data_IF_362326097922
#
_entry.id   IF_362326097922
#
_cell.length_a   1.000
_cell.length_b   1.000
_cell.length_c   1.000
_cell.angle_alpha   90.00
_cell.angle_beta   90.00
_cell.angle_gamma   90.00
#
_symmetry.space_group_name_H-M   'P 1'
#
loop_
_entity.id
_entity.type
_entity.pdbx_description
1 polymer ?
#
# COMPACT_ATOMS: atom_id res chain seq x y z
N UNK A 1 -17.50 43.76 9.97
CA UNK A 1 -16.50 43.55 9.85
C UNK A 1 -16.01 41.91 9.76
N UNK A 2 -15.63 41.45 11.67
CA UNK A 2 -15.11 40.43 11.60
C UNK A 2 -16.13 38.82 11.33
N UNK A 3 -17.26 39.37 11.28
CA UNK A 3 -18.25 37.96 10.87
C UNK A 3 -18.43 38.04 9.19
N UNK A 4 -18.77 39.24 8.66
CA UNK A 4 -18.39 39.07 7.32
C UNK A 4 -16.90 38.36 6.69
N UNK A 5 -15.98 38.78 7.21
CA UNK A 5 -14.76 38.62 7.10
C UNK A 5 -15.19 36.56 7.17
N UNK A 6 -15.56 36.22 8.07
CA UNK A 6 -15.54 34.41 7.87
C UNK A 6 -16.50 34.00 6.93
N UNK A 7 -17.63 34.95 6.85
CA UNK A 7 -18.57 34.34 5.88
C UNK A 7 -18.28 34.43 4.34
N UNK A 8 -17.42 35.31 4.11
CA UNK A 8 -17.32 35.79 2.65
C UNK A 8 -15.79 35.23 2.46
N UNK A 9 -15.27 34.41 3.41
CA UNK A 9 -14.05 33.55 2.78
C UNK A 9 -14.39 32.56 2.56
N UNK A 10 -15.14 31.89 4.00
CA UNK A 10 -15.85 30.32 3.37
C UNK A 10 -16.53 30.42 1.59
N UNK A 11 -17.49 31.48 1.48
CA UNK A 11 -18.02 31.38 0.17
C UNK A 11 -17.07 31.44 -0.94
N UNK A 12 -16.35 32.25 -0.80
CA UNK A 12 -14.71 32.01 -1.87
C UNK A 12 -14.20 30.71 -2.10
N UNK A 13 -14.25 30.20 -0.64
CA UNK A 13 -13.59 28.93 -0.40
C UNK A 13 -14.47 27.53 -1.26
N UNK A 14 -15.73 27.77 -1.24
CA UNK A 14 -17.14 27.30 -1.24
C UNK A 14 -17.14 27.31 -2.89
N UNK A 15 -16.17 28.49 -4.11
CA UNK A 15 -16.22 28.23 -5.15
C UNK A 15 -15.08 28.11 -6.43
N UNK A 16 -14.39 27.57 -5.20
CA UNK A 16 -13.34 26.90 -5.80
C UNK A 16 -12.15 28.07 -5.87
N UNK A 17 -12.03 29.05 -5.51
CA UNK A 17 -11.07 30.23 -5.44
C UNK A 17 -10.21 29.63 -4.61
N UNK A 18 -8.34 29.81 -4.62
CA UNK A 18 -7.47 29.93 -4.36
C UNK A 18 -7.57 30.58 -2.67
N UNK A 19 -6.85 29.36 -1.47
CA UNK A 19 -7.15 29.90 -0.18
C UNK A 19 -6.04 30.85 -0.13
N UNK A 20 -4.94 31.29 -0.48
CA UNK A 20 -3.94 31.91 0.02
C UNK A 20 -4.70 33.46 -0.85
N UNK A 21 -5.26 33.44 -1.78
CA UNK A 21 -5.70 34.52 -2.70
C UNK A 21 -6.87 35.18 -1.98
N UNK A 22 -7.56 34.09 -1.62
CA UNK A 22 -9.50 34.82 -1.17
C UNK A 22 -9.00 35.00 0.17
N UNK A 23 -8.24 34.40 1.02
CA UNK A 23 -7.88 34.62 2.47
C UNK A 23 -7.23 36.46 2.49
N UNK A 24 -6.12 36.45 1.20
CA UNK A 24 -5.50 38.53 1.29
C UNK A 24 -6.87 39.08 0.58
N UNK A 25 -7.49 38.89 0.08
CA UNK A 25 -8.71 39.63 -0.57
C UNK A 25 -9.91 40.01 0.42
N UNK A 26 -10.22 38.91 1.34
CA UNK A 26 -11.36 39.09 2.57
C UNK A 26 -10.35 39.75 3.52
N UNK A 27 -9.03 39.53 3.51
CA UNK A 27 -8.62 40.60 4.90
C UNK A 27 -8.48 41.89 4.84
N UNK A 28 -8.11 42.26 3.03
CA UNK A 28 -7.76 43.65 2.71
C UNK A 28 -9.13 44.61 2.74
N UNK A 29 -10.38 43.43 2.18
CA UNK A 29 -11.26 44.35 2.25
C UNK A 29 -12.09 44.96 3.71
N UNK A 30 -12.03 43.68 4.93
CA UNK A 30 -12.58 43.73 5.97
C UNK A 30 -11.31 44.77 6.62
N UNK A 31 -10.32 45.35 6.39
CA UNK A 31 -9.31 46.27 6.64
C UNK A 31 -10.19 47.34 6.04
N UNK A 32 -10.33 47.77 5.12
CA UNK A 32 -11.12 49.11 3.99
C UNK A 32 -12.39 49.20 5.12
N UNK A 33 -13.20 48.22 5.14
CA UNK A 33 -14.55 48.66 5.97
C UNK A 33 -14.36 49.08 7.13
N UNK A 34 -13.21 48.50 7.87
CA UNK A 34 -13.03 49.16 9.24
C UNK A 34 -12.18 50.66 8.99
N UNK A 35 -11.67 50.71 8.08
CA UNK A 35 -10.90 52.58 7.95
C UNK A 35 -12.28 53.00 7.83
N UNK A 36 -13.01 52.60 6.63
CA UNK A 36 -14.12 53.44 6.46
C UNK A 36 -15.08 53.90 7.56
N UNK A 37 -15.31 53.09 8.61
CA UNK A 37 -15.97 52.88 9.43
C UNK A 37 -15.90 53.56 10.64
N UNK A 38 -13.88 53.14 11.37
CA UNK A 38 -13.59 54.10 12.29
C UNK A 38 -13.30 55.87 11.59
N UNK A 39 -13.21 56.36 10.17
CA UNK A 39 -13.43 57.73 10.00
C UNK A 39 -14.63 58.06 10.13
N UNK A 40 -15.91 57.44 9.86
CA UNK A 40 -16.94 58.28 10.30
C UNK A 40 -17.61 58.11 11.42
N UNK A 41 -16.50 57.46 12.64
CA UNK A 41 -16.95 57.54 13.88
C UNK A 41 -16.14 58.16 14.56
N UNK A 42 -15.31 58.54 14.14
CA UNK A 42 -14.16 59.32 14.70
C UNK A 42 -14.39 60.89 15.37
N UNK A 43 -14.61 61.53 16.40
CA UNK A 43 -14.64 62.97 16.77
C UNK A 43 -13.90 63.74 16.82
N UNK A 44 -13.51 64.91 16.54
CA UNK A 44 -12.68 65.54 16.19
C UNK A 44 -11.87 66.05 17.70
N UNK A 45 -12.64 65.70 18.46
CA UNK A 45 -11.89 66.55 19.97
C UNK A 45 -11.92 65.52 20.77
N UNK A 46 -11.60 64.12 20.20
CA UNK A 46 -11.21 63.25 21.58
C UNK A 46 -10.09 62.45 20.93
N UNK A 47 -9.00 62.04 21.91
CA UNK A 47 -8.18 61.17 21.90
C UNK A 47 -8.46 60.08 21.39
N UNK A 48 -9.29 59.37 20.92
CA UNK A 48 -9.98 58.03 20.25
C UNK A 48 -8.51 57.31 19.02
N UNK A 49 -7.68 56.51 20.13
CA UNK A 49 -6.60 55.64 19.37
C UNK A 49 -7.55 54.42 18.68
N UNK A 50 -7.54 54.19 17.18
CA UNK A 50 -8.11 53.06 16.31
C UNK A 50 -7.01 52.07 16.68
N UNK A 51 -5.95 52.02 16.81
CA UNK A 51 -4.82 50.78 16.51
C UNK A 51 -4.83 49.77 17.06
N UNK A 52 -5.36 49.64 18.83
CA UNK A 52 -5.51 48.83 19.39
C UNK A 52 -6.75 47.72 18.48
N UNK A 53 -7.84 48.19 18.58
CA UNK A 53 -9.36 47.65 17.54
C UNK A 53 -8.88 47.28 16.68
N UNK A 54 -8.01 48.37 15.49
CA UNK A 54 -7.66 47.52 14.51
C UNK A 54 -6.46 45.87 14.63
N UNK A 55 -5.58 46.45 15.55
CA UNK A 55 -4.91 45.34 16.11
C UNK A 55 -5.33 43.77 16.27
N UNK A 56 -6.41 43.87 17.38
CA UNK A 56 -7.60 43.26 17.59
C UNK A 56 -8.00 42.03 16.82
N UNK A 57 -8.87 43.18 15.56
CA UNK A 57 -9.29 42.43 14.42
C UNK A 57 -8.81 41.95 13.51
N UNK A 58 -7.12 42.30 13.12
CA UNK A 58 -6.53 41.68 12.59
C UNK A 58 -5.59 40.67 13.17
N UNK A 59 -4.92 40.36 14.26
CA UNK A 59 -5.12 38.94 15.08
C UNK A 59 -6.49 38.40 14.91
N UNK A 60 -7.58 38.62 15.06
CA UNK A 60 -8.59 37.70 14.96
C UNK A 60 -8.94 37.08 13.66
N UNK A 61 -8.54 37.64 12.38
CA UNK A 61 -8.42 37.29 11.01
C UNK A 61 -7.65 36.46 11.34
N UNK A 62 -5.77 36.79 11.28
CA UNK A 62 -5.21 35.99 10.93
C UNK A 62 -5.24 34.75 11.86
N UNK A 63 -5.60 34.68 13.26
CA UNK A 63 -6.26 33.15 13.70
C UNK A 63 -7.37 32.44 12.82
N UNK A 64 -7.85 33.11 12.89
CA UNK A 64 -9.49 32.70 11.71
C UNK A 64 -9.05 31.60 10.43
N UNK A 65 -7.83 32.67 10.13
CA UNK A 65 -7.27 31.69 8.71
C UNK A 65 -6.44 30.79 9.15
N UNK A 66 -5.82 31.12 10.31
CA UNK A 66 -4.69 29.80 10.26
C UNK A 66 -5.50 28.66 10.88
N UNK A 67 -6.65 28.92 11.41
CA UNK A 67 -7.43 27.15 11.76
C UNK A 67 -7.94 26.85 10.64
N UNK A 68 -8.86 28.07 9.78
CA UNK A 68 -9.74 27.48 8.70
C UNK A 68 -8.01 26.70 7.67
N UNK A 69 -6.95 26.91 7.73
CA UNK A 69 -5.88 26.41 6.60
C UNK A 69 -5.54 25.44 7.08
N UNK A 70 -5.62 25.07 8.70
CA UNK A 70 -5.17 23.64 8.94
C UNK A 70 -6.21 22.94 8.47
N UNK A 71 -7.43 22.57 8.93
CA UNK A 71 -8.43 22.39 8.49
C UNK A 71 -9.21 21.75 6.99
N UNK A 72 -8.74 22.94 5.78
CA UNK A 72 -8.15 22.56 4.83
C UNK A 72 -7.45 21.68 4.23
N UNK A 73 -6.10 21.84 4.51
CA UNK A 73 -4.84 20.99 4.66
C UNK A 73 -5.38 19.87 4.88
N UNK A 74 -5.95 18.96 5.83
CA UNK A 74 -6.17 17.85 6.95
C UNK A 74 -7.42 17.46 5.84
N UNK A 75 -8.44 18.78 4.97
CA UNK A 75 -9.19 17.94 4.15
C UNK A 75 -8.76 17.20 2.61
N UNK A 76 -7.46 18.22 2.30
CA UNK A 76 -6.71 17.65 0.83
C UNK A 76 -5.65 16.39 1.69
N UNK A 77 -5.60 16.55 2.65
CA UNK A 77 -4.48 15.22 2.72
C UNK A 77 -5.34 13.99 2.70
N UNK A 78 -6.53 14.20 3.15
CA UNK A 78 -7.53 13.05 3.42
C UNK A 78 -7.39 12.35 2.00
N UNK A 79 -7.98 13.21 1.01
CA UNK A 79 -8.30 13.35 -0.22
C UNK A 79 -7.29 12.67 -1.04
N UNK A 80 -6.11 13.02 -1.08
CA UNK A 80 -4.78 12.61 -1.41
C UNK A 80 -4.61 10.96 -1.10
N UNK A 81 -4.96 11.14 -0.05
CA UNK A 81 -4.22 9.84 1.02
C UNK A 81 -5.66 8.64 0.41
N UNK A 82 -6.81 8.87 0.20
CA UNK A 82 -7.64 8.07 -0.70
C UNK A 82 -7.59 7.87 -2.22
N UNK A 83 -6.95 8.91 -2.84
CA UNK A 83 -6.88 9.02 -4.16
C UNK A 83 -5.40 7.80 -4.53
N UNK A 84 -4.49 7.95 -2.86
CA UNK A 84 -2.98 6.71 -2.70
C UNK A 84 -3.56 5.42 -3.20
N UNK A 85 -4.61 5.13 -1.93
CA UNK A 85 -5.63 3.85 -1.34
C UNK A 85 -6.22 3.06 -2.60
N UNK A 86 -7.06 4.15 -3.60
CA UNK A 86 -7.63 3.43 -4.78
C UNK A 86 -7.19 3.36 -5.96
N UNK A 87 -5.88 3.77 -5.97
CA UNK A 87 -4.65 3.63 -7.27
C UNK A 87 -3.93 2.32 -6.97
N UNK A 88 -3.71 1.82 -5.73
CA UNK A 88 -2.90 1.34 -5.27
C UNK A 88 -3.42 -0.26 -4.79
N UNK A 89 -4.59 0.15 -3.92
CA UNK A 89 -4.86 -1.36 -3.14
C UNK A 89 -5.60 -2.24 -4.61
N UNK A 90 -6.32 -2.00 -5.32
CA UNK A 90 -6.72 -2.95 -6.25
C UNK A 90 -5.89 -4.02 -6.88
N UNK A 91 -4.90 -2.96 -7.95
CA UNK A 91 -3.87 -3.34 -8.60
C UNK A 91 -2.75 -4.07 -8.00
N UNK A 92 -2.21 -3.97 -6.61
CA UNK A 92 -1.72 -4.62 -6.05
C UNK A 92 -1.83 -6.22 -5.62
N UNK A 93 -3.43 -6.46 -5.07
CA UNK A 93 -3.83 -7.41 -4.68
C UNK A 93 -3.90 -8.10 -6.04
N UNK A 94 -4.52 -7.54 -7.06
CA UNK A 94 -4.52 -8.59 -8.50
C UNK A 94 -3.12 -9.38 -8.59
N UNK A 95 -1.75 -8.34 -8.52
CA UNK A 95 -0.39 -8.26 -9.02
C UNK A 95 -0.11 -9.70 -7.79
N UNK A 96 -0.64 -9.77 -6.57
CA UNK A 96 -0.45 -10.77 -5.65
C UNK A 96 -1.15 -11.96 -5.64
N UNK A 97 -2.27 -12.11 -6.15
CA UNK A 97 -3.64 -13.24 -6.75
C UNK A 97 -2.69 -14.08 -7.65
N UNK A 98 -2.26 -13.30 -8.68
CA UNK A 98 -1.40 -14.20 -9.73
C UNK A 98 -0.60 -14.75 -9.03
N UNK A 99 0.57 -14.16 -8.49
CA UNK A 99 2.39 -14.71 -7.53
C UNK A 99 3.19 -15.01 -8.58
N UNK A 100 2.94 -14.42 -9.52
CA UNK A 100 4.08 -14.44 -10.67
C UNK A 100 5.54 -14.24 -10.62
N UNK A 101 6.56 -14.63 -10.66
CA UNK A 101 7.98 -14.72 -10.35
C UNK A 101 8.20 -12.49 -10.37
N UNK A 102 7.53 -11.99 -11.00
CA UNK A 102 8.25 -10.79 -11.28
C UNK A 102 6.61 -10.09 -10.37
N UNK A 103 6.10 -10.46 -9.94
CA UNK A 103 4.92 -9.85 -8.75
C UNK A 103 5.43 -8.30 -7.88
N UNK A 104 6.53 -8.51 -7.66
CA UNK A 104 7.18 -7.32 -6.73
C UNK A 104 7.93 -6.50 -8.26
N UNK A 105 8.27 -6.87 -8.73
CA UNK A 105 9.36 -6.03 -9.87
C UNK A 105 7.58 -5.25 -10.45
N UNK A 106 6.16 -5.70 -11.00
CA UNK A 106 4.97 -5.26 -11.12
C UNK A 106 4.66 -3.88 -9.74
N UNK A 107 4.57 -4.71 -8.61
CA UNK A 107 4.21 -3.64 -8.04
C UNK A 107 4.73 -2.79 -7.83
N UNK A 108 6.70 -2.44 -7.72
CA UNK A 108 7.40 -1.42 -7.55
C UNK A 108 7.06 -0.46 -8.69
N UNK A 109 7.08 -1.07 -9.88
CA UNK A 109 6.56 -0.18 -11.11
C UNK A 109 5.28 0.88 -11.13
N UNK A 110 4.64 0.20 -10.26
CA UNK A 110 3.04 0.58 -10.09
C UNK A 110 3.07 1.51 -8.94
N UNK A 111 3.60 0.99 -8.06
CA UNK A 111 4.01 2.09 -6.93
C UNK A 111 5.03 3.18 -6.91
N UNK A 112 5.87 3.12 -7.84
CA UNK A 112 6.65 4.51 -8.18
C UNK A 112 5.90 5.28 -9.11
N UNK A 113 5.01 4.71 -10.19
CA UNK A 113 4.25 5.09 -11.21
C UNK A 113 3.25 6.10 -10.35
N UNK A 114 2.39 5.54 -9.49
CA UNK A 114 1.35 6.25 -9.34
C UNK A 114 1.40 7.56 -7.97
N UNK A 115 2.44 6.96 -6.75
CA UNK A 115 2.74 7.54 -5.81
C UNK A 115 3.19 8.84 -6.46
N UNK A 116 4.28 8.36 -7.61
CA UNK A 116 5.26 10.25 -7.85
C UNK A 116 4.14 11.16 -8.28
N UNK A 117 3.32 10.34 -9.19
CA UNK A 117 2.35 11.10 -10.09
C UNK A 117 1.32 12.06 -9.13
N UNK A 118 0.83 11.34 -8.35
CA UNK A 118 -0.24 12.04 -6.92
C UNK A 118 0.67 12.91 -6.18
N UNK A 119 1.70 12.16 -5.80
CA UNK A 119 2.34 13.57 -5.09
C UNK A 119 3.02 15.05 -5.81
N UNK A 120 2.88 14.99 -6.94
CA UNK A 120 3.42 16.18 -7.93
C UNK A 120 2.04 16.77 -7.77
N UNK A 121 0.72 16.02 -7.98
CA UNK A 121 -0.29 16.83 -7.83
C UNK A 121 -0.60 17.46 -6.66
N UNK A 122 -0.10 16.45 -5.57
CA UNK A 122 -0.46 16.93 -4.35
C UNK A 122 0.14 18.19 -3.80
N UNK A 123 1.52 18.70 -4.28
CA UNK A 123 2.70 19.31 -4.21
C UNK A 123 1.98 20.79 -5.08
N UNK A 124 1.60 20.16 -6.21
CA UNK A 124 0.94 21.66 -6.95
C UNK A 124 -0.40 22.26 -6.11
N UNK A 125 -1.23 21.57 -5.35
CA UNK A 125 -2.52 21.78 -4.87
C UNK A 125 -1.77 22.85 -3.39
N UNK A 126 -0.63 22.02 -2.93
CA UNK A 126 -0.38 22.79 -1.64
C UNK A 126 -0.05 24.33 -2.26
N UNK A 127 0.98 24.15 -2.79
CA UNK A 127 1.50 25.67 -3.35
C UNK A 127 0.39 27.00 -3.16
N UNK A 128 -1.00 26.23 -2.93
CA UNK A 128 -2.11 27.08 -3.01
C UNK A 128 -2.06 28.35 -1.54
N UNK A 129 -1.33 27.31 -0.60
CA UNK A 129 -1.96 27.36 0.85
C UNK A 129 -0.60 27.99 1.39
N UNK A 130 0.35 28.48 0.37
CA UNK A 130 1.63 29.62 0.95
C UNK A 130 2.41 28.76 2.35
N UNK A 131 2.64 27.86 2.03
CA UNK A 131 3.09 26.77 3.35
C UNK A 131 5.14 27.29 3.62
N UNK A 132 5.61 27.35 4.67
CA UNK A 132 6.69 27.20 4.74
C UNK A 132 7.36 25.65 4.31
N UNK A 133 8.40 25.77 3.78
CA UNK A 133 9.25 24.97 3.08
C UNK A 133 8.79 23.05 3.88
N UNK A 134 9.60 23.59 4.93
CA UNK A 134 9.65 22.69 6.19
C UNK A 134 8.27 21.50 6.37
N UNK A 135 6.69 22.54 6.53
CA UNK A 135 5.25 22.17 6.75
C UNK A 135 5.17 21.01 5.30
N UNK A 136 5.78 21.59 3.84
CA UNK A 136 5.36 21.22 3.10
C UNK A 136 6.17 19.64 2.49
N UNK A 137 7.24 19.80 3.10
CA UNK A 137 7.81 18.34 3.14
C UNK A 137 7.37 17.32 3.70
N UNK A 138 7.16 17.48 4.99
CA UNK A 138 6.42 16.96 6.19
C UNK A 138 5.55 16.42 5.68
N UNK A 139 4.03 17.16 5.16
CA UNK A 139 3.29 16.78 4.51
C UNK A 139 3.73 15.28 3.43
N UNK A 140 4.32 15.46 2.32
CA UNK A 140 4.58 14.69 1.42
C UNK A 140 5.14 13.27 1.63
N UNK A 141 6.23 13.20 3.12
CA UNK A 141 6.72 12.57 3.43
C UNK A 141 5.13 11.25 3.98
N UNK A 142 4.59 12.30 4.42
CA UNK A 142 3.29 11.29 5.03
C UNK A 142 2.42 10.64 4.07
N UNK A 143 2.40 11.09 2.89
CA UNK A 143 1.90 10.84 1.55
C UNK A 143 2.52 9.34 1.15
N UNK A 144 3.91 9.70 1.23
CA UNK A 144 4.79 8.86 0.79
C UNK A 144 4.63 7.23 1.91
N UNK A 145 4.59 7.51 2.98
CA UNK A 145 4.68 6.76 3.98
C UNK A 145 3.23 5.96 4.09
N UNK A 146 2.26 6.33 3.84
CA UNK A 146 0.36 6.22 3.65
C UNK A 146 0.50 5.44 2.19
N UNK A 147 1.35 5.67 0.88
CA UNK A 147 1.49 4.24 -0.21
C UNK A 147 2.28 3.42 0.55
N UNK A 148 3.26 3.38 0.99
CA UNK A 148 3.86 2.18 1.49
C UNK A 148 3.33 1.49 2.11
N UNK A 149 2.16 2.29 3.35
CA UNK A 149 1.49 1.35 4.41
C UNK A 149 0.07 0.37 3.74
N UNK A 150 -0.14 1.52 2.70
CA UNK A 150 -1.07 0.52 1.61
C UNK A 150 -0.83 -0.77 1.25
N UNK A 151 0.22 -0.56 0.49
CA UNK A 151 1.09 -1.95 -0.29
C UNK A 151 1.65 -3.12 1.04
N UNK A 152 2.18 -2.62 1.70
CA UNK A 152 1.92 -3.23 2.81
C UNK A 152 0.76 -3.73 3.64
N UNK A 153 0.02 -3.09 3.83
CA UNK A 153 -1.31 -3.80 4.01
C UNK A 153 -2.10 -4.88 3.08
N UNK A 154 -2.27 -4.49 2.00
CA UNK A 154 -2.72 -5.60 1.05
C UNK A 154 -2.01 -6.64 1.01
N UNK A 155 -0.89 -6.39 1.39
CA UNK A 155 0.44 -7.36 1.23
C UNK A 155 0.34 -8.69 2.26
N UNK A 156 -0.07 -7.79 3.63
CA UNK A 156 -0.19 -9.06 4.61
C UNK A 156 -1.84 -9.55 4.69
N UNK A 157 -2.97 -8.64 3.73
CA UNK A 157 -3.92 -9.49 4.02
C UNK A 157 -3.76 -10.80 2.33
N UNK A 158 -3.20 -10.56 1.66
CA UNK A 158 -3.32 -12.06 0.46
C UNK A 158 -2.37 -12.82 1.32
N UNK A 159 -1.13 -12.36 2.00
CA UNK A 159 -0.42 -13.12 2.71
C UNK A 159 -0.97 -14.60 3.78
N UNK A 160 -2.23 -13.47 4.57
CA UNK A 160 -2.89 -14.30 5.19
C UNK A 160 -4.09 -15.32 4.45
N UNK A 161 -3.95 -15.14 2.99
CA UNK A 161 -4.97 -15.88 2.40
C UNK A 161 -4.12 -16.90 1.69
N UNK A 162 -2.79 -17.52 2.20
CA UNK A 162 -1.50 -18.04 1.13
C UNK A 162 -2.34 -19.17 0.79
N UNK A 163 -2.53 -20.19 1.99
CA UNK A 163 -3.28 -22.05 1.88
C UNK A 163 -4.10 -22.00 0.95
N UNK A 164 -4.98 -21.04 0.89
CA UNK A 164 -5.98 -21.16 0.06
C UNK A 164 -5.61 -21.10 -1.66
N UNK A 165 -4.82 -19.76 -1.61
CA UNK A 165 -3.99 -19.75 -2.97
C UNK A 165 -3.74 -21.02 -3.80
N UNK A 166 -2.96 -21.50 -2.64
CA UNK A 166 -1.47 -22.24 -3.19
C UNK A 166 -2.12 -23.60 -3.47
N UNK A 167 -3.56 -23.89 -2.52
CA UNK A 167 -4.49 -25.11 -3.03
C UNK A 167 -5.10 -24.62 -4.27
N UNK A 168 -5.38 -23.24 -4.52
CA UNK A 168 -6.14 -23.00 -5.76
C UNK A 168 -5.07 -23.59 -7.28
N UNK A 169 -4.11 -23.32 -6.51
CA UNK A 169 -2.55 -22.93 -7.72
C UNK A 169 -2.34 -24.29 -7.92
N UNK A 170 -1.97 -25.62 -7.00
CA UNK A 170 -1.96 -26.69 -6.79
C UNK A 170 -2.85 -27.44 -7.70
N UNK A 171 -4.40 -27.03 -7.43
CA UNK A 171 -5.37 -27.86 -8.22
C UNK A 171 -5.33 -27.23 -9.75
N UNK A 172 -5.17 -26.33 -10.61
CA UNK A 172 -5.03 -25.71 -11.42
C UNK A 172 -4.22 -26.34 -12.18
N UNK A 173 -2.84 -26.65 -12.06
CA UNK A 173 -1.29 -26.95 -12.53
C UNK A 173 -1.75 -29.00 -12.22
N UNK A 174 -2.58 -29.43 -11.61
CA UNK A 174 -2.31 -30.77 -11.40
C UNK A 174 -3.92 -31.38 -11.88
N UNK A 175 -4.85 -30.58 -12.38
CA UNK A 175 -5.87 -30.81 -13.32
C UNK A 175 -6.06 -30.36 -13.99
N UNK A 176 -5.71 -29.94 -14.93
CA UNK A 176 -4.81 -29.65 -16.07
C UNK A 176 -4.21 -29.68 -17.27
N UNK A 177 -3.93 -29.68 -18.24
CA UNK A 177 -3.30 -29.48 -19.26
C UNK A 177 -2.46 -28.42 -19.24
N UNK A 178 -1.66 -28.38 -20.56
CA UNK A 178 -0.80 -27.02 -21.35
C UNK A 178 -1.73 -26.22 -21.69
N UNK A 179 -2.72 -26.53 -22.53
CA UNK A 179 -4.26 -25.69 -22.89
C UNK A 179 -4.78 -25.44 -21.85
N UNK A 180 -4.90 -25.92 -20.52
CA UNK A 180 -6.11 -25.29 -19.13
C UNK A 180 -7.44 -26.09 -19.85
N UNK A 181 -6.86 -27.28 -20.44
CA UNK A 181 -8.16 -28.39 -20.67
C UNK A 181 -8.06 -28.89 -19.33
N UNK A 182 -9.00 -29.49 -19.24
CA UNK A 182 -8.93 -30.72 -17.90
C UNK A 182 -8.35 -32.07 -18.46
N UNK A 183 -7.50 -32.56 -17.34
CA UNK A 183 -6.66 -33.41 -17.81
C UNK A 183 -7.14 -34.88 -17.49
N UNK A 184 -7.09 -35.54 -18.67
CA UNK A 184 -7.46 -36.89 -18.90
C UNK A 184 -6.09 -37.60 -18.58
N UNK A 185 -6.30 -38.70 -17.46
CA UNK A 185 -5.37 -39.05 -16.91
C UNK A 185 -4.65 -40.46 -17.88
N UNK A 186 -3.74 -40.18 -18.96
CA UNK A 186 -3.26 -41.39 -19.81
C UNK A 186 -2.06 -42.05 -19.11
N UNK A 187 -1.85 -43.13 -19.77
CA UNK A 187 -0.95 -44.50 -19.22
C UNK A 187 0.58 -43.65 -18.85
N UNK A 188 0.61 -42.38 -19.90
CA UNK A 188 2.19 -42.11 -20.25
C UNK A 188 1.87 -41.29 -19.21
N UNK A 189 1.42 -40.49 -18.48
CA UNK A 189 1.34 -39.56 -17.62
C UNK A 189 2.26 -39.41 -16.59
N UNK A 190 3.80 -38.84 -16.61
CA UNK A 190 4.16 -39.34 -14.69
C UNK A 190 3.76 -38.32 -13.89
N UNK A 191 2.18 -38.66 -13.06
CA UNK A 191 1.76 -38.08 -11.99
C UNK A 191 2.53 -37.71 -10.83
N UNK A 192 3.89 -38.33 -10.59
CA UNK A 192 4.45 -37.47 -9.74
C UNK A 192 5.61 -36.40 -10.63
N UNK A 193 5.68 -36.62 -11.38
CA UNK A 193 6.28 -35.10 -11.98
C UNK A 193 5.50 -34.23 -12.13
N UNK A 194 3.93 -34.16 -12.25
CA UNK A 194 3.23 -33.54 -12.22
C UNK A 194 3.01 -33.10 -10.84
N UNK A 195 2.20 -34.05 -10.21
CA UNK A 195 2.96 -33.42 -8.41
C UNK A 195 3.18 -32.66 -7.71
N UNK A 196 4.90 -32.88 -8.56
CA UNK A 196 6.13 -31.82 -7.74
C UNK A 196 6.33 -30.72 -8.41
N UNK A 197 5.91 -30.43 -10.00
CA UNK A 197 5.35 -28.90 -10.71
C UNK A 197 4.30 -28.00 -9.63
N UNK A 198 3.40 -28.88 -9.75
CA UNK A 198 1.96 -28.16 -8.87
C UNK A 198 2.61 -27.81 -7.27
N UNK A 199 3.38 -28.56 -6.77
CA UNK A 199 4.22 -28.03 -5.41
C UNK A 199 5.04 -27.23 -5.44
N UNK A 200 6.00 -26.73 -6.44
CA UNK A 200 6.89 -26.24 -6.81
C UNK A 200 5.89 -24.47 -7.87
N UNK A 201 4.77 -24.78 -8.06
CA UNK A 201 4.34 -23.26 -8.06
C UNK A 201 3.27 -22.87 -7.13
N UNK A 202 2.91 -23.86 -6.22
CA UNK A 202 2.52 -23.36 -5.15
C UNK A 202 3.50 -22.38 -3.84
N UNK A 203 4.87 -23.24 -4.28
CA UNK A 203 5.33 -22.65 -3.27
C UNK A 203 6.48 -21.16 -3.63
N UNK A 204 6.13 -21.26 -5.31
CA UNK A 204 6.81 -19.46 -5.46
C UNK A 204 5.81 -19.10 -4.95
N UNK A 205 4.87 -19.10 -4.75
CA UNK A 205 3.26 -18.39 -4.56
C UNK A 205 3.86 -18.10 -3.11
N UNK A 206 3.96 -19.06 -2.83
CA UNK A 206 4.23 -18.74 -0.66
C UNK A 206 5.58 -17.57 -0.70
N UNK A 207 6.67 -18.32 -1.39
CA UNK A 207 7.78 -16.93 -1.69
C UNK A 207 7.83 -15.40 -1.82
N UNK A 208 6.74 -15.50 -2.81
CA UNK A 208 6.36 -14.02 -3.19
C UNK A 208 5.29 -13.22 -1.95
N UNK A 209 4.82 -14.22 -1.53
CA UNK A 209 4.08 -13.88 0.01
C UNK A 209 4.64 -13.76 0.85
N UNK A 210 5.77 -14.47 1.05
CA UNK A 210 6.58 -14.36 2.65
C UNK A 210 7.28 -13.29 2.95
N UNK A 211 7.52 -11.74 2.24
CA UNK A 211 8.30 -10.62 2.32
C UNK A 211 7.70 -9.65 1.83
N UNK A 212 7.88 -8.19 2.09
CA UNK A 212 7.68 -6.96 1.21
C UNK A 212 9.03 -7.04 0.09
N UNK A 213 8.80 -6.37 -0.94
CA UNK A 213 10.13 -6.39 -1.72
C UNK A 213 9.95 -5.23 -2.41
N UNK A 214 9.94 -4.14 -1.94
CA UNK A 214 9.92 -2.29 -2.48
C UNK A 214 11.26 -1.79 -2.58
N UNK A 215 12.10 -2.29 -1.66
CA UNK A 215 13.38 -1.89 -1.84
C UNK A 215 14.28 -2.44 -2.81
N UNK A 216 13.79 -3.27 -3.61
CA UNK A 216 14.70 -4.29 -4.54
C UNK A 216 16.36 -4.68 -4.02
N UNK A 217 15.94 -5.01 -2.70
CA UNK A 217 16.93 -6.05 -2.32
C UNK A 217 16.83 -7.51 -2.29
N UNK A 218 17.87 -8.34 -2.55
CA UNK A 218 17.61 -9.33 -2.88
C UNK A 218 17.37 -9.92 -1.62
N UNK A 219 16.58 -11.01 -1.52
CA UNK A 219 17.10 -12.45 -0.40
C UNK A 219 16.46 -13.09 -0.82
N UNK A 220 17.24 -14.35 -0.19
CA UNK A 220 17.13 -16.19 -0.54
C UNK A 220 15.79 -16.84 -0.30
N UNK A 221 14.72 -16.26 -0.14
CA UNK A 221 13.06 -17.08 0.51
C UNK A 221 13.52 -18.23 -0.69
N UNK A 222 13.16 -17.99 -1.53
CA UNK A 222 12.65 -18.58 -2.57
C UNK A 222 13.39 -20.16 -2.45
N UNK A 223 14.96 -19.90 -2.84
CA UNK A 223 16.03 -20.67 -2.42
C UNK A 223 15.42 -21.73 -1.25
N UNK A 224 15.41 -20.75 -0.08
CA UNK A 224 15.25 -21.53 1.08
C UNK A 224 13.97 -22.49 1.15
N UNK A 225 13.29 -21.99 0.48
CA UNK A 225 11.84 -22.44 0.47
C UNK A 225 12.11 -23.67 -0.31
N UNK A 226 12.12 -23.85 -1.35
CA UNK A 226 12.67 -25.25 -2.27
C UNK A 226 13.50 -26.10 -1.58
N UNK A 227 14.89 -25.76 -1.31
CA UNK A 227 15.45 -26.75 -0.89
C UNK A 227 15.05 -27.63 0.70
N UNK A 228 14.41 -26.93 1.19
CA UNK A 228 13.72 -27.35 2.51
C UNK A 228 12.33 -27.88 2.48
N UNK A 229 11.62 -27.40 1.76
CA UNK A 229 9.96 -28.03 1.44
C UNK A 229 9.79 -28.87 0.06
N UNK A 230 10.72 -28.79 -0.81
CA UNK A 230 10.10 -29.36 -1.80
C UNK A 230 11.00 -30.71 -2.52
N UNK A 231 11.90 -30.45 -1.98
CA UNK A 231 13.53 -31.29 -2.22
C UNK A 231 13.75 -32.72 -1.14
N UNK A 232 13.07 -32.86 -0.12
CA UNK A 232 12.78 -33.91 0.70
C UNK A 232 13.68 -33.79 1.48
N UNK A 233 13.41 -32.85 2.24
CA UNK A 233 14.15 -33.91 4.04
C UNK A 233 14.76 -32.91 4.49
N UNK A 234 14.71 -32.98 6.19
CA UNK A 234 15.71 -32.04 6.90
C UNK A 234 17.12 -31.94 6.91
N UNK A 235 17.31 -32.87 5.74
CA UNK A 235 18.98 -32.91 5.50
C UNK A 235 19.49 -32.77 4.11
N UNK A 236 18.98 -32.05 3.16
CA UNK A 236 18.59 -31.29 1.98
C UNK A 236 19.48 -29.65 2.27
N UNK A 237 19.40 -29.41 2.96
CA UNK A 237 19.76 -28.31 3.16
C UNK A 237 21.42 -28.49 3.63
N UNK A 238 21.62 -29.58 4.01
CA UNK A 238 23.31 -29.37 4.74
C UNK A 238 24.22 -29.89 3.21
N UNK A 239 23.56 -30.00 2.28
CA UNK A 239 23.80 -30.42 0.97
C UNK A 239 24.25 -28.73 -0.28
N UNK A 240 23.29 -27.92 0.50
CA UNK A 240 23.65 -26.66 0.01
C UNK A 240 24.96 -25.88 0.54
N UNK A 241 25.86 -25.35 0.29
CA UNK A 241 26.99 -24.27 0.03
C UNK A 241 26.09 -23.25 1.09
N UNK A 242 25.25 -22.76 0.62
CA UNK A 242 24.85 -21.67 0.80
C UNK A 242 24.17 -21.70 2.48
N UNK A 243 23.59 -22.61 3.00
CA UNK A 243 22.66 -22.38 4.35
C UNK A 243 23.60 -22.99 5.12
N UNK A 244 24.19 -22.65 6.21
CA UNK A 244 25.37 -23.00 7.58
C UNK A 244 24.28 -23.94 8.43
N UNK A 245 22.48 -23.54 9.03
CA UNK A 245 21.77 -24.51 9.55
C UNK A 245 20.24 -24.30 8.68
N UNK A 246 19.07 -25.01 9.66
CA UNK A 246 18.35 -25.18 9.09
C UNK A 246 17.46 -23.75 8.85
N UNK A 247 16.57 -23.33 7.27
CA UNK A 247 17.02 -21.93 6.93
C UNK A 247 15.95 -21.25 7.24
N UNK A 248 14.85 -22.48 7.62
CA UNK A 248 12.96 -22.15 8.10
C UNK A 248 13.07 -22.70 9.62
N UNK A 249 13.94 -22.73 10.48
CA UNK A 249 13.86 -22.64 11.68
C UNK A 249 13.87 -21.56 12.37
N UNK A 250 14.12 -20.77 11.72
CA UNK A 250 14.28 -19.02 12.50
C UNK A 250 12.78 -18.57 12.37
N UNK A 251 12.59 -17.65 13.64
CA UNK A 251 11.50 -16.57 13.58
C UNK A 251 11.60 -15.34 12.47
N UNK A 252 13.15 -14.85 11.86
CA UNK A 252 12.99 -14.31 10.71
C UNK A 252 13.76 -14.32 10.01
N UNK A 253 13.73 -13.98 8.90
CA UNK A 253 14.40 -14.10 7.30
C UNK A 253 15.71 -13.50 7.34
N UNK A 254 16.51 -13.72 7.01
CA UNK A 254 17.94 -13.32 6.43
C UNK A 254 18.05 -12.38 5.46
N UNK A 255 18.53 -10.95 5.25
CA UNK A 255 18.27 -10.17 4.83
C UNK A 255 16.84 -9.41 4.73
N UNK A 256 16.00 -9.40 4.99
CA UNK A 256 14.61 -8.80 5.15
C UNK A 256 14.61 -8.58 6.65
N UNK A 257 13.99 -7.24 6.93
CA UNK A 257 13.63 -6.37 7.93
C UNK A 257 12.09 -7.44 8.52
N UNK A 258 11.94 -7.38 9.90
CA UNK A 258 10.94 -7.41 10.54
C UNK A 258 9.37 -6.71 10.30
N UNK A 259 9.67 -5.65 9.39
CA UNK A 259 8.61 -4.91 8.99
C UNK A 259 8.03 -5.22 7.75
N UNK A 260 8.90 -5.81 6.88
CA UNK A 260 8.75 -6.13 5.59
C UNK A 260 8.68 -7.76 5.79
N UNK A 261 8.90 -8.33 6.99
CA UNK A 261 8.01 -9.55 6.80
C UNK A 261 6.76 -10.17 6.94
N UNK A 262 6.08 -10.89 5.54
CA UNK A 262 4.50 -11.01 6.41
C UNK A 262 4.68 -12.72 6.74
N UNK A 263 4.96 -13.61 6.30
CA UNK A 263 5.22 -14.94 6.93
C UNK A 263 6.41 -15.39 7.44
N UNK A 264 7.18 -15.88 8.24
CA UNK A 264 8.20 -16.03 9.12
C UNK A 264 8.44 -17.38 8.68
N UNK A 265 9.58 -17.60 8.45
CA UNK A 265 10.04 -18.94 7.78
C UNK A 265 9.77 -20.34 8.77
N UNK A 266 9.29 -20.06 9.90
CA UNK A 266 8.05 -21.13 10.92
C UNK A 266 7.13 -21.69 10.20
N UNK A 267 6.48 -20.44 9.78
CA UNK A 267 5.25 -20.15 9.47
C UNK A 267 5.36 -20.82 8.29
N UNK A 268 6.01 -20.49 7.45
CA UNK A 268 6.22 -21.40 6.14
C UNK A 268 6.09 -22.62 6.18
N UNK A 269 6.96 -23.65 7.52
CA UNK A 269 6.51 -24.92 7.16
C UNK A 269 5.41 -25.16 7.89
N UNK A 270 5.11 -24.58 8.52
CA UNK A 270 3.01 -24.85 9.32
C UNK A 270 2.95 -24.99 8.10
N UNK A 271 2.42 -23.96 7.15
CA UNK A 271 1.59 -23.79 6.10
C UNK A 271 1.98 -24.54 4.96
N UNK A 272 2.99 -25.36 4.81
CA UNK A 272 3.38 -26.13 3.74
C UNK A 272 3.17 -27.66 4.24
N UNK A 273 3.26 -28.06 5.90
CA UNK A 273 2.63 -29.52 6.05
C UNK A 273 1.12 -29.35 6.12
N UNK A 274 0.69 -28.30 6.09
CA UNK A 274 -0.82 -28.26 6.01
C UNK A 274 -1.57 -28.25 5.18
N UNK A 275 -0.43 -27.30 3.71
CA UNK A 275 -0.84 -27.60 2.58
C UNK A 275 -0.25 -29.21 1.64
N UNK A 276 0.62 -29.75 2.06
CA UNK A 276 0.73 -31.43 1.77
C UNK A 276 -0.86 -31.97 2.36
N UNK A 277 -1.01 -32.13 3.36
CA UNK A 277 -1.66 -33.14 4.41
C UNK A 277 -3.59 -32.81 3.15
N UNK A 278 -3.97 -31.30 2.50
CA UNK A 278 -4.83 -30.81 2.54
C UNK A 278 -5.17 -31.14 0.79
N UNK A 279 -3.70 -31.27 0.16
CA UNK A 279 -3.39 -31.87 -1.12
C UNK A 279 -2.92 -33.25 -1.32
N UNK A 280 -3.21 -33.88 -0.43
CA UNK A 280 -3.07 -35.46 -0.70
C UNK A 280 -3.75 -36.49 -1.24
N UNK A 281 -4.83 -36.25 -0.98
CA UNK A 281 -6.35 -36.72 -1.70
C UNK A 281 -6.63 -36.80 -2.79
N UNK A 282 -5.80 -35.34 -3.63
CA UNK A 282 -6.20 -34.91 -5.35
C UNK A 282 -5.24 -35.55 -5.66
N UNK A 283 -4.01 -36.30 -5.19
CA UNK A 283 -3.11 -36.90 -5.44
C UNK A 283 -3.15 -38.41 -5.32
N UNK A 284 -3.87 -39.24 -4.72
CA UNK A 284 -4.10 -40.13 -4.98
C UNK A 284 -5.00 -40.63 -6.24
N UNK A 285 -6.39 -39.37 -5.90
CA UNK A 285 -7.72 -40.01 -6.94
C UNK A 285 -7.01 -39.54 -8.00
N UNK A 286 -6.32 -38.68 -8.41
CA UNK A 286 -5.59 -38.61 -9.97
C UNK A 286 -4.45 -40.40 -10.08
N UNK A 287 -3.92 -40.71 -9.07
CA UNK A 287 -2.90 -42.29 -9.41
C UNK A 287 -4.40 -43.12 -9.81
N UNK A 288 -5.38 -43.27 -8.75
CA UNK A 288 -6.91 -43.99 -8.91
C UNK A 288 -7.45 -43.82 -10.91
N UNK A 289 -7.82 -42.79 -10.88
CA UNK A 289 -7.95 -42.78 -12.44
C UNK A 289 -7.15 -43.10 -13.44
N UNK A 290 -5.73 -43.06 -13.36
CA UNK A 290 -4.82 -43.37 -14.39
C UNK A 290 -4.75 -44.86 -14.33
N UNK A 291 -4.77 -45.63 -13.05
CA UNK A 291 -4.64 -47.46 -13.19
C UNK A 291 -5.91 -47.79 -13.18
N UNK A 292 -7.63 -46.83 -12.63
CA UNK A 292 -8.71 -47.61 -14.09
C UNK A 292 -8.93 -47.06 -15.50
N UNK A 293 -7.87 -46.26 -16.02
CA UNK A 293 -7.75 -45.63 -17.65
C UNK A 293 -6.76 -46.68 -18.31
N UNK A 294 -5.91 -47.41 -17.45
CA UNK A 294 -5.01 -48.40 -18.56
C UNK A 294 -5.46 -50.16 -18.25
N UNK A 295 -6.98 -50.17 -17.50
CA UNK A 295 -7.55 -51.08 -17.82
C UNK A 295 -9.10 -51.59 -18.52
N UNK A 296 -9.15 -50.17 -19.60
CA UNK A 296 -10.13 -50.30 -20.21
C UNK A 296 -9.46 -50.08 -21.82
#
# INVERSE_FOLDING_TARGET
VLSKFKNDLEQLLRSGERFAASARHCAQSSSVEFEAGWRDAVVKHADWDGTNSRNKLQQSMEVHTACLRIAKLDELKATYKKKLLDALSGPVQSILETGERDSWASIRRLYRRETEHIILTFSDSLSEYELDQTTSVEMVLELREHARCTVVKKAREEAGNILIRMKGRFSTVLSHDKDLMPRTWIANEDIHAITREARLAALRLMSVMAAVRLDDKPDKIDRALMVSLLDGGPLCWKRSIEFTSDPLASTTWQEVSPQDTLITPVQCKSIWRQFKAETEYPVAQAILMQAGSTQT
#
